data_IF_183744564175
#
_entry.id   IF_183744564175
#
_cell.length_a   1.000
_cell.length_b   1.000
_cell.length_c   1.000
_cell.angle_alpha   90.00
_cell.angle_beta   90.00
_cell.angle_gamma   90.00
#
_symmetry.space_group_name_H-M   'P 1'
#
loop_
_entity.id
_entity.type
_entity.pdbx_description
1 polymer ?
#
# COMPACT_ATOMS: atom_id res chain seq x y z
N UNK A 1 -19.93 -17.61 7.38
CA UNK A 1 -21.55 -16.82 6.68
C UNK A 1 -20.72 -15.26 6.75
N UNK A 2 -20.56 -14.46 5.66
CA UNK A 2 -19.43 -13.50 5.67
C UNK A 2 -20.21 -12.26 5.98
N UNK A 3 -21.51 -12.51 5.57
CA UNK A 3 -22.56 -11.60 5.23
C UNK A 3 -22.87 -11.28 7.16
N UNK A 4 -22.95 -11.62 7.83
CA UNK A 4 -23.35 -11.51 9.75
C UNK A 4 -22.10 -9.91 10.00
N UNK A 5 -20.69 -10.61 9.80
CA UNK A 5 -19.59 -9.74 9.78
C UNK A 5 -19.59 -8.47 9.64
N UNK A 6 -20.08 -8.07 9.11
CA UNK A 6 -20.35 -6.97 8.23
C UNK A 6 -21.40 -5.69 8.68
N UNK A 7 -22.09 -6.62 9.27
CA UNK A 7 -23.80 -6.04 9.93
C UNK A 7 -22.95 -4.97 11.52
N UNK A 8 -22.38 -5.82 11.79
CA UNK A 8 -21.66 -5.10 13.20
C UNK A 8 -20.94 -4.45 13.39
N UNK A 9 -20.09 -4.12 12.06
CA UNK A 9 -19.41 -2.92 11.72
C UNK A 9 -20.47 -1.79 12.20
N UNK A 10 -21.49 -1.74 11.19
CA UNK A 10 -21.80 -0.56 10.96
C UNK A 10 -23.09 -0.36 11.90
N UNK A 11 -23.33 -1.11 12.90
CA UNK A 11 -24.61 -0.87 14.22
C UNK A 11 -23.93 0.23 15.36
N UNK A 12 -22.35 0.17 15.48
CA UNK A 12 -21.62 1.05 16.56
C UNK A 12 -21.15 2.53 16.12
N UNK A 13 -22.17 2.84 15.02
CA UNK A 13 -21.87 4.43 15.53
C UNK A 13 -23.28 5.01 15.50
N UNK A 14 -23.88 4.99 16.08
CA UNK A 14 -25.01 5.58 16.06
C UNK A 14 -25.77 5.32 17.65
N UNK A 15 -25.04 6.37 18.48
CA UNK A 15 -25.72 6.54 19.63
C UNK A 15 -24.62 7.70 20.56
N UNK A 16 -24.98 8.65 21.14
CA UNK A 16 -24.52 9.73 21.36
C UNK A 16 -24.17 10.01 22.70
N UNK A 17 -22.75 10.64 23.60
CA UNK A 17 -22.90 10.69 24.70
C UNK A 17 -21.77 11.73 24.65
N UNK A 18 -22.86 13.23 24.94
CA UNK A 18 -22.52 15.07 25.08
C UNK A 18 -21.99 15.18 26.67
N UNK A 19 -20.06 15.89 26.46
CA UNK A 19 -19.93 16.65 26.68
C UNK A 19 -19.06 16.24 28.43
N UNK A 20 -17.74 16.55 28.52
CA UNK A 20 -17.57 17.27 29.49
C UNK A 20 -16.63 18.64 28.67
N UNK A 21 -16.58 20.14 29.56
CA UNK A 21 -15.74 21.31 28.74
C UNK A 21 -14.58 21.26 30.23
N UNK A 22 -13.45 21.12 29.67
CA UNK A 22 -12.70 21.63 30.19
C UNK A 22 -11.05 20.28 30.48
N UNK A 23 -10.28 20.74 29.87
CA UNK A 23 -9.28 20.46 30.41
C UNK A 23 -7.62 20.64 28.99
N UNK A 24 -7.12 21.75 29.85
CA UNK A 24 -6.18 21.96 28.81
C UNK A 24 -4.39 21.00 28.67
N UNK A 25 -4.73 20.12 28.10
CA UNK A 25 -3.95 19.15 27.47
C UNK A 25 -3.50 19.44 25.72
N UNK A 26 -2.41 20.13 26.20
CA UNK A 26 -1.79 20.01 24.99
C UNK A 26 -1.64 18.94 23.51
N UNK A 27 -3.01 19.21 22.65
CA UNK A 27 -2.38 18.20 21.61
C UNK A 27 -1.54 18.88 20.68
N UNK A 28 -0.52 17.91 20.32
CA UNK A 28 0.57 18.05 19.88
C UNK A 28 -0.07 17.84 18.39
N UNK A 29 -0.43 18.52 17.58
CA UNK A 29 -0.91 17.92 16.32
C UNK A 29 0.06 18.09 15.34
N UNK A 30 0.39 16.73 15.07
CA UNK A 30 1.30 15.99 13.99
C UNK A 30 1.67 16.54 13.32
N UNK A 31 2.57 17.25 12.80
CA UNK A 31 2.35 18.13 11.21
C UNK A 31 2.08 17.14 10.72
N UNK A 32 1.25 17.67 9.67
CA UNK A 32 1.25 16.61 8.39
C UNK A 32 1.92 16.68 7.24
N UNK A 33 3.34 16.20 7.65
CA UNK A 33 4.31 16.03 6.20
C UNK A 33 4.34 15.83 4.96
N UNK A 34 4.32 16.79 4.37
CA UNK A 34 3.71 16.76 2.96
C UNK A 34 5.04 15.63 2.45
N UNK A 35 4.49 14.92 1.40
CA UNK A 35 4.90 13.66 0.65
C UNK A 35 6.69 13.74 0.65
N UNK A 36 6.71 15.00 0.14
CA UNK A 36 8.33 15.03 -0.48
C UNK A 36 8.66 15.20 0.60
N UNK A 37 8.65 15.86 2.08
CA UNK A 37 9.60 15.77 3.25
C UNK A 37 9.59 14.55 3.77
N UNK A 38 8.66 13.37 3.73
CA UNK A 38 8.25 12.40 4.25
C UNK A 38 9.76 11.07 3.25
N UNK A 39 9.52 11.52 1.93
CA UNK A 39 10.51 10.52 1.14
C UNK A 39 11.74 11.43 1.25
N UNK A 40 12.57 12.70 1.76
CA UNK A 40 13.49 12.89 2.17
C UNK A 40 13.73 12.47 3.42
N UNK A 41 13.31 11.80 4.29
CA UNK A 41 13.67 10.47 5.27
C UNK A 41 13.76 9.43 5.54
N UNK A 42 12.88 8.76 4.23
CA UNK A 42 12.93 7.66 4.15
C UNK A 42 13.92 7.00 3.81
N UNK A 43 14.22 5.65 3.51
CA UNK A 43 15.43 5.00 2.88
C UNK A 43 15.59 4.91 1.52
N UNK A 44 16.09 4.87 0.40
CA UNK A 44 16.48 5.24 -0.80
C UNK A 44 17.00 3.83 -1.11
N UNK A 45 16.50 2.75 -1.32
CA UNK A 45 17.60 1.74 -1.60
C UNK A 45 17.21 1.31 -3.44
N UNK A 46 18.42 0.79 -4.03
CA UNK A 46 18.38 0.37 -5.12
C UNK A 46 17.50 -0.65 -5.54
N UNK A 47 16.07 -0.51 -5.97
CA UNK A 47 15.61 -1.31 -6.11
C UNK A 47 15.00 -1.19 -7.88
N UNK A 48 14.69 -2.50 -8.41
CA UNK A 48 14.17 -2.13 -9.81
C UNK A 48 13.14 -3.94 -9.69
N UNK A 49 11.81 -3.28 -10.09
CA UNK A 49 10.85 -4.43 -10.05
C UNK A 49 11.24 -5.61 -11.22
N UNK A 50 10.88 -6.85 -10.88
CA UNK A 50 11.85 -7.67 -11.96
C UNK A 50 11.08 -7.83 -13.33
N UNK A 51 11.72 -7.30 -14.63
CA UNK A 51 10.91 -8.04 -15.80
C UNK A 51 10.40 -8.81 -16.14
N UNK A 52 10.77 -9.72 -15.71
CA UNK A 52 9.93 -11.13 -15.55
C UNK A 52 8.90 -11.09 -14.70
N UNK A 53 8.29 -10.36 -13.80
CA UNK A 53 6.99 -10.13 -12.96
C UNK A 53 6.68 -8.88 -13.45
N UNK A 54 7.18 -8.00 -14.31
CA UNK A 54 6.50 -6.99 -14.40
C UNK A 54 5.54 -7.10 -16.01
N UNK A 55 4.49 -6.84 -15.95
CA UNK A 55 3.41 -6.42 -17.21
C UNK A 55 3.84 -5.46 -17.78
N UNK A 56 4.24 -4.65 -17.22
CA UNK A 56 4.87 -2.96 -17.88
C UNK A 56 6.26 -2.62 -18.41
N UNK A 57 7.14 -3.70 -17.95
CA UNK A 57 8.36 -3.38 -18.49
C UNK A 57 8.90 -4.47 -19.29
N UNK A 58 9.97 -3.70 -19.89
CA UNK A 58 10.45 -4.63 -21.71
C UNK A 58 10.35 -3.83 -22.69
N UNK A 59 10.82 -4.47 -23.74
CA UNK A 59 10.64 -3.60 -25.18
C UNK A 59 9.30 -4.23 -25.89
N UNK A 60 8.67 -5.71 -25.35
CA UNK A 60 7.45 -5.62 -25.70
C UNK A 60 6.17 -5.65 -25.12
N UNK A 61 6.45 -3.99 -23.83
CA UNK A 61 5.32 -3.79 -23.19
C UNK A 61 4.07 -3.38 -24.15
N UNK A 62 4.07 -3.53 -25.06
CA UNK A 62 2.52 -3.84 -25.95
C UNK A 62 2.50 -5.44 -25.78
N UNK A 63 1.31 -5.82 -25.42
CA UNK A 63 -0.23 -6.44 -25.63
C UNK A 63 -0.74 -7.25 -24.81
N UNK A 64 -0.50 -8.25 -23.64
CA UNK A 64 -1.17 -9.27 -23.36
C UNK A 64 -1.23 -8.81 -21.64
N UNK A 65 -0.18 -8.68 -21.23
CA UNK A 65 -0.06 -8.69 -19.62
C UNK A 65 -0.87 -7.45 -18.66
N UNK A 66 -0.88 -6.22 -19.85
CA UNK A 66 -0.91 -5.22 -18.90
C UNK A 66 -2.74 -4.50 -18.65
N UNK A 67 -3.30 -5.08 -20.41
CA UNK A 67 -4.64 -4.35 -20.35
C UNK A 67 -5.49 -4.98 -19.13
N UNK A 68 -5.57 -6.30 -18.05
CA UNK A 68 -6.17 -6.59 -16.76
C UNK A 68 -5.85 -5.55 -15.99
N UNK A 69 -4.59 -5.37 -15.67
CA UNK A 69 -4.34 -4.25 -14.37
C UNK A 69 -4.91 -3.26 -14.52
N UNK A 70 -5.02 -2.84 -16.20
CA UNK A 70 -6.22 -0.91 -16.67
C UNK A 70 -7.07 -0.80 -16.61
N UNK A 71 -7.81 -2.36 -16.76
CA UNK A 71 -9.03 -2.79 -16.57
C UNK A 71 -9.72 -2.32 -15.13
N UNK A 72 -8.74 -3.15 -14.50
CA UNK A 72 -8.67 -3.44 -12.98
C UNK A 72 -8.62 -1.64 -12.13
N UNK A 73 -7.52 -0.88 -12.43
CA UNK A 73 -7.68 0.14 -11.95
C UNK A 73 -8.56 1.40 -12.52
N UNK A 74 -9.04 1.16 -13.66
CA UNK A 74 -10.45 1.81 -14.52
C UNK A 74 -11.76 1.41 -13.32
N UNK A 75 -12.16 0.50 -12.78
CA UNK A 75 -12.83 -0.04 -12.52
C UNK A 75 -12.91 0.52 -10.77
N UNK A 76 -11.42 0.42 -10.29
CA UNK A 76 -11.11 1.24 -8.59
C UNK A 76 -11.43 2.60 -9.06
N UNK A 77 -11.19 3.32 -10.14
CA UNK A 77 -11.42 4.51 -10.06
C UNK A 77 -12.67 5.01 -10.37
N UNK A 78 -13.62 4.30 -10.97
CA UNK A 78 -15.04 4.59 -11.07
C UNK A 78 -15.48 4.18 -9.73
N UNK A 79 -15.35 3.57 -8.64
CA UNK A 79 -15.72 3.12 -7.16
C UNK A 79 -15.55 3.80 -6.60
N UNK A 80 -13.69 5.13 -6.85
CA UNK A 80 -13.03 5.96 -6.01
C UNK A 80 -14.15 7.24 -6.61
N UNK A 81 -14.83 7.29 -7.60
CA UNK A 81 -15.25 8.40 -8.02
C UNK A 81 -16.80 8.74 -7.09
N UNK A 82 -17.80 7.42 -6.64
CA UNK A 82 -18.65 7.58 -5.43
C UNK A 82 -18.22 7.28 -4.59
N UNK A 83 -17.08 6.28 -3.36
CA UNK A 83 -16.52 6.73 -2.25
C UNK A 83 -15.52 7.14 -2.19
N UNK A 84 -15.02 7.35 -0.94
CA UNK A 84 -13.44 7.53 -1.05
C UNK A 84 -12.32 6.02 -0.65
N UNK A 85 -11.71 5.65 -1.92
CA UNK A 85 -10.94 4.70 -2.04
C UNK A 85 -9.89 4.76 -1.94
N UNK A 86 -9.31 5.07 -0.58
CA UNK A 86 -7.64 5.43 -0.70
C UNK A 86 -6.63 3.83 0.00
N UNK A 87 -7.22 2.61 0.76
CA UNK A 87 -7.08 1.55 1.09
C UNK A 87 -7.65 0.59 0.34
N UNK A 88 -6.74 -0.51 -0.47
CA UNK A 88 -6.90 -1.97 -0.61
C UNK A 88 -6.21 -2.65 -0.40
N UNK A 89 -6.72 -3.60 0.26
CA UNK A 89 -6.24 -5.18 0.30
C UNK A 89 -6.31 -6.29 -0.57
N UNK A 90 -5.39 -6.60 -1.24
CA UNK A 90 -5.49 -8.13 -1.96
C UNK A 90 -4.83 -9.08 -0.87
N UNK A 91 -5.81 -9.99 -1.01
CA UNK A 91 -6.08 -11.49 -0.47
C UNK A 91 -6.40 -12.75 -1.48
N UNK A 92 -6.15 -13.74 -1.14
CA UNK A 92 -5.84 -14.75 -2.05
C UNK A 92 -6.86 -16.15 -0.52
N UNK A 93 -7.66 -17.15 -1.13
CA UNK A 93 -8.23 -17.85 -0.69
C UNK A 93 -6.93 -19.33 -0.38
N UNK A 94 -6.52 -19.42 -1.15
CA UNK A 94 -5.25 -20.24 -0.51
C UNK A 94 -3.70 -19.63 -1.25
N UNK A 95 -2.62 -20.16 -0.96
CA UNK A 95 -1.12 -19.89 -1.36
C UNK A 95 -1.22 -19.90 -2.62
N UNK A 96 -0.47 -18.78 -3.45
CA UNK A 96 0.11 -19.36 -4.36
C UNK A 96 -1.02 -18.63 -5.43
N UNK A 97 -2.12 -18.57 -5.65
CA UNK A 97 -2.68 -17.67 -6.24
C UNK A 97 -2.51 -16.22 -6.93
N UNK A 98 -0.89 -15.80 -6.81
CA UNK A 98 -0.55 -14.74 -7.34
C UNK A 98 -1.25 -13.09 -6.87
N UNK A 99 -1.41 -13.06 -5.49
CA UNK A 99 -2.19 -12.62 -4.52
C UNK A 99 -0.67 -11.28 -4.83
N UNK A 100 0.76 -11.85 -4.75
CA UNK A 100 1.89 -10.34 -4.75
C UNK A 100 2.32 -10.18 -6.39
N UNK A 101 1.53 -10.80 -7.61
CA UNK A 101 1.95 -10.57 -8.61
C UNK A 101 0.90 -9.58 -9.08
N UNK A 102 -0.35 -9.78 -8.83
CA UNK A 102 -1.63 -8.47 -8.77
C UNK A 102 -0.84 -7.47 -7.99
N UNK A 103 -0.93 -7.50 -6.65
CA UNK A 103 -0.56 -6.22 -5.93
C UNK A 103 0.53 -5.51 -6.57
N UNK A 104 1.62 -6.05 -7.00
CA UNK A 104 2.93 -5.20 -7.58
C UNK A 104 2.37 -4.44 -8.52
N UNK A 105 1.67 -5.51 -9.85
CA UNK A 105 1.39 -4.73 -11.17
C UNK A 105 0.11 -3.96 -11.06
N UNK A 106 -0.84 -4.20 -10.28
CA UNK A 106 -1.99 -2.91 -9.93
C UNK A 106 -1.08 -1.47 -9.55
N UNK A 107 -0.18 -1.77 -8.47
CA UNK A 107 0.81 -0.70 -7.77
C UNK A 107 1.11 -0.11 -9.16
N UNK A 108 2.15 -0.52 -10.05
CA UNK A 108 2.55 -0.04 -11.22
C UNK A 108 1.59 0.33 -12.08
N UNK A 109 0.22 -0.12 -12.32
CA UNK A 109 -0.36 0.68 -13.23
C UNK A 109 -1.60 1.96 -12.47
N UNK A 110 -1.25 1.71 -11.21
CA UNK A 110 -2.05 3.22 -10.71
C UNK A 110 -1.05 4.31 -10.47
N UNK A 111 0.31 4.33 -10.71
CA UNK A 111 1.56 4.67 -10.44
C UNK A 111 1.57 5.66 -11.91
N UNK A 112 1.02 4.91 -12.74
CA UNK A 112 1.06 5.72 -14.09
C UNK A 112 0.11 6.44 -14.99
N UNK A 113 -0.94 6.54 -13.70
CA UNK A 113 -1.76 8.17 -13.58
C UNK A 113 -1.41 9.37 -13.48
N UNK A 114 -1.60 10.61 -13.65
CA UNK A 114 -0.73 11.81 -13.56
C UNK A 114 -1.24 12.09 -11.81
N UNK A 115 -0.37 12.72 -10.95
CA UNK A 115 -0.49 13.17 -9.77
C UNK A 115 -1.10 11.62 -8.38
N UNK A 116 -0.97 10.52 -9.15
CA UNK A 116 -1.47 9.04 -8.79
C UNK A 116 -0.22 8.43 -7.79
N UNK A 117 0.25 8.36 -6.55
CA UNK A 117 0.80 7.66 -5.75
C UNK A 117 0.19 6.70 -4.94
N UNK A 118 1.30 5.90 -4.68
CA UNK A 118 1.21 4.35 -3.83
C UNK A 118 2.24 3.70 -3.23
N UNK A 119 1.36 3.80 -2.00
CA UNK A 119 2.79 2.81 -0.95
C UNK A 119 1.86 1.67 -1.13
N UNK A 120 2.89 0.73 -1.20
CA UNK A 120 2.47 -0.80 -1.40
C UNK A 120 3.07 -1.30 0.30
N UNK A 121 2.71 -2.41 0.98
CA UNK A 121 2.90 -2.87 2.19
C UNK A 121 2.70 -4.21 1.60
N UNK A 122 3.78 -5.09 2.33
CA UNK A 122 3.77 -6.00 2.61
C UNK A 122 3.35 -6.86 3.71
N UNK A 123 1.76 -6.85 4.06
CA UNK A 123 1.76 -7.56 5.00
C UNK A 123 1.27 -9.36 5.40
N UNK A 124 1.88 -9.81 4.01
CA UNK A 124 2.01 -11.30 4.45
C UNK A 124 3.08 -11.79 5.23
N UNK A 125 3.30 -11.78 6.76
CA UNK A 125 4.32 -11.60 7.54
C UNK A 125 4.72 -13.22 7.82
N UNK A 126 4.30 -13.89 7.62
CA UNK A 126 4.65 -15.48 7.29
C UNK A 126 4.77 -15.84 6.17
N UNK A 127 4.95 -15.37 5.30
CA UNK A 127 5.49 -15.68 4.33
C UNK A 127 5.71 -14.81 2.68
N UNK A 128 6.12 -13.44 3.27
CA UNK A 128 6.84 -12.10 2.97
C UNK A 128 7.60 -12.18 2.06
N UNK A 129 7.43 -12.05 0.55
CA UNK A 129 7.57 -12.00 -0.69
C UNK A 129 7.74 -11.20 -2.00
N UNK A 130 6.34 -10.34 -1.44
CA UNK A 130 6.64 -8.74 -2.58
C UNK A 130 7.69 -8.20 -2.57
N UNK A 131 8.91 -8.24 -1.66
CA UNK A 131 10.34 -7.68 -1.85
C UNK A 131 10.89 -8.45 -2.99
N UNK A 132 11.07 -9.52 -3.10
CA UNK A 132 11.51 -10.57 -3.77
C UNK A 132 11.19 -10.32 -5.04
N UNK A 133 9.70 -10.31 -5.96
CA UNK A 133 9.36 -9.70 -6.85
C UNK A 133 9.50 -7.90 -7.08
N UNK A 134 10.18 -7.26 -6.32
CA UNK A 134 10.37 -5.80 -6.47
C UNK A 134 11.81 -5.80 -6.74
N UNK A 135 12.45 -7.07 -6.48
CA UNK A 135 13.77 -6.95 -5.92
C UNK A 135 14.21 -5.64 -5.10
N UNK A 136 13.56 -5.66 -3.99
CA UNK A 136 13.97 -4.58 -2.78
C UNK A 136 14.59 -5.80 -1.31
N UNK A 137 14.99 -4.73 -0.58
CA UNK A 137 15.68 -5.39 0.54
C UNK A 137 14.01 -5.47 1.40
N UNK A 138 14.34 -6.99 2.11
CA UNK A 138 13.49 -7.29 2.84
C UNK A 138 12.85 -6.63 4.03
N UNK A 139 13.92 -5.96 4.58
CA UNK A 139 14.64 -5.44 6.15
C UNK A 139 15.03 -4.26 5.60
N UNK A 140 15.24 -3.25 7.05
CA UNK A 140 13.56 -3.30 7.75
C UNK A 140 12.25 -3.28 7.39
N UNK A 141 11.57 -4.12 7.99
CA UNK A 141 10.23 -3.93 7.22
C UNK A 141 9.44 -3.87 8.56
N UNK A 142 7.80 -4.38 8.36
CA UNK A 142 6.92 -4.49 9.21
C UNK A 142 6.93 -4.82 10.06
N UNK A 143 7.34 -6.13 10.33
CA UNK A 143 7.33 -7.01 11.28
C UNK A 143 8.59 -5.73 12.58
N UNK A 144 9.66 -5.68 12.01
CA UNK A 144 10.67 -4.64 12.89
C UNK A 144 9.97 -3.39 13.64
N UNK A 145 9.07 -2.89 12.77
CA UNK A 145 8.67 -1.65 12.92
C UNK A 145 7.60 -2.06 14.34
N UNK A 146 6.54 -2.97 14.11
CA UNK A 146 5.63 -3.66 14.59
C UNK A 146 6.31 -3.90 16.02
N UNK A 147 7.45 -4.46 16.41
CA UNK A 147 8.47 -4.76 17.54
C UNK A 147 8.80 -3.67 18.47
N UNK A 148 8.65 -2.32 17.48
CA UNK A 148 9.54 -1.09 18.21
C UNK A 148 11.00 -0.86 18.07
N UNK A 149 11.58 -1.47 17.22
CA UNK A 149 12.99 -1.87 16.73
C UNK A 149 13.63 -0.58 15.74
N UNK A 150 12.31 -0.19 14.93
CA UNK A 150 12.78 0.99 14.17
C UNK A 150 11.67 1.95 14.29
N UNK A 151 11.99 3.25 13.62
CA UNK A 151 10.68 3.79 13.02
C UNK A 151 9.91 3.74 11.93
N UNK A 152 9.04 4.32 11.26
CA UNK A 152 8.27 4.37 10.35
C UNK A 152 9.02 4.76 8.79
N UNK A 153 10.30 5.62 9.09
CA UNK A 153 10.99 6.49 8.41
C UNK A 153 11.86 5.31 7.14
N UNK A 154 12.42 4.21 8.99
CA UNK A 154 13.06 3.32 8.51
C UNK A 154 13.01 2.29 7.30
N UNK A 155 11.55 2.17 7.48
CA UNK A 155 10.69 0.86 6.75
C UNK A 155 10.46 1.39 5.41
N UNK A 156 9.81 2.77 5.69
CA UNK A 156 9.59 3.16 4.22
C UNK A 156 10.76 3.20 3.10
N UNK A 157 10.62 2.88 1.85
CA UNK A 157 11.78 1.96 0.44
C UNK A 157 11.37 2.72 -0.29
N UNK A 158 11.49 4.25 -0.86
CA UNK A 158 11.32 4.90 -2.30
C UNK A 158 11.83 4.13 -3.31
N UNK A 159 10.62 3.68 -4.38
CA UNK A 159 11.68 3.26 -5.75
C UNK A 159 11.85 3.61 -6.47
N UNK A 160 12.16 3.14 -7.62
CA UNK A 160 13.17 3.72 -8.69
C UNK A 160 12.09 4.91 -9.60
N UNK A 161 10.30 4.84 -9.06
CA UNK A 161 9.66 5.67 -9.45
C UNK A 161 9.21 6.33 -8.45
N UNK A 162 9.62 7.62 -8.15
CA UNK A 162 9.20 8.59 -6.84
C UNK A 162 7.35 8.52 -6.56
N UNK A 163 6.93 7.93 -7.38
CA UNK A 163 5.91 7.71 -7.04
C UNK A 163 4.93 6.20 -5.94
N UNK A 164 5.80 5.41 -6.16
CA UNK A 164 5.79 4.24 -5.76
C UNK A 164 6.72 3.85 -4.23
N UNK A 165 6.22 3.96 -3.23
CA UNK A 165 6.78 3.41 -2.26
C UNK A 165 6.84 2.06 -1.58
N UNK A 166 7.38 1.19 -0.61
CA UNK A 166 7.38 0.07 -0.41
C UNK A 166 7.90 -0.35 1.20
N UNK A 167 6.85 -0.92 1.66
CA UNK A 167 7.37 -1.24 3.10
C UNK A 167 7.24 -2.94 2.93
N UNK A 168 8.51 -3.64 3.21
CA UNK A 168 8.93 -5.01 3.08
C UNK A 168 8.15 -5.75 3.87
N UNK A 169 7.68 -6.86 4.74
CA UNK A 169 7.68 -7.50 5.52
C UNK A 169 8.27 -7.51 6.99
N UNK A 170 9.62 -7.63 6.50
CA UNK A 170 10.24 -7.46 7.63
C UNK A 170 10.61 -9.04 8.13
#
# INVERSE_FOLDING_TARGET
DVREGISRFAQARNEVGTAPKNGSGNAVKQPCVRFEQLLKRCAHPKWTLDPARSVFGGPDSKKLGAEPFRTLRSRLSQIAGTHVLKRIVITSSVPAEGKTFVAANLAQSIIRQPDRRVLLIDADLRASRLHVALGAPSTPGLTDYLRGEVDEYAIIQSGPDENLCFIPGG
#
